data_IF_882443693355
#
_entry.id   IF_882443693355
#
_cell.length_a   1.000
_cell.length_b   1.000
_cell.length_c   1.000
_cell.angle_alpha   90.00
_cell.angle_beta   90.00
_cell.angle_gamma   90.00
#
_symmetry.space_group_name_H-M   'P 1'
#
loop_
_entity.id
_entity.type
_entity.pdbx_description
1 polymer ?
#
# COMPACT_ATOMS: atom_id res chain seq x y z
N UNK A 1 8.99 23.09 1.67
CA UNK A 1 7.63 21.83 0.37
C UNK A 1 6.48 21.42 1.15
N UNK A 2 5.51 22.04 1.14
CA UNK A 2 4.54 20.65 1.47
C UNK A 2 4.19 20.00 0.89
N UNK A 3 4.25 18.69 1.20
CA UNK A 3 3.52 17.41 0.49
C UNK A 3 2.45 17.63 0.51
N UNK A 4 1.51 17.76 -0.38
CA UNK A 4 -0.11 18.06 -0.18
C UNK A 4 -0.45 16.67 -0.55
N UNK A 5 -0.18 15.82 -1.56
CA UNK A 5 0.26 14.75 -1.83
C UNK A 5 0.81 13.22 -1.82
N UNK A 6 0.51 12.50 -0.91
CA UNK A 6 1.54 11.29 -1.16
C UNK A 6 0.70 9.64 -1.61
N UNK A 7 2.09 8.89 -2.21
CA UNK A 7 1.13 7.33 -2.18
C UNK A 7 1.87 6.17 -1.11
N UNK A 8 0.76 5.53 -0.68
CA UNK A 8 0.61 4.67 0.28
C UNK A 8 0.30 3.67 -0.31
N UNK A 9 1.20 2.83 0.21
CA UNK A 9 2.02 1.18 -0.36
C UNK A 9 1.68 0.72 1.19
N UNK A 10 0.46 -0.22 1.21
CA UNK A 10 0.20 -1.22 1.95
C UNK A 10 0.57 -2.77 1.92
N UNK A 11 0.83 -3.45 2.90
CA UNK A 11 0.89 -5.26 2.61
C UNK A 11 -0.08 -5.82 2.53
N UNK A 12 0.38 -6.39 0.92
CA UNK A 12 -0.95 -7.15 0.60
C UNK A 12 -1.71 -8.57 1.68
N UNK A 13 -2.85 -8.60 1.29
CA UNK A 13 -3.48 -10.13 2.10
C UNK A 13 -4.07 -11.11 0.66
N UNK A 14 -4.42 -11.90 1.50
CA UNK A 14 -5.00 -12.80 0.21
C UNK A 14 -5.46 -12.77 -0.77
N UNK A 15 -6.98 -11.14 -0.46
CA UNK A 15 -7.72 -11.06 -1.67
C UNK A 15 -7.25 -9.95 -2.20
N UNK A 16 -6.06 -9.32 -2.00
CA UNK A 16 -5.78 -8.04 -2.05
C UNK A 16 -5.46 -7.66 -4.18
N UNK A 17 -5.85 -6.74 -4.28
CA UNK A 17 -5.92 -6.20 -5.51
C UNK A 17 -4.96 -4.71 -5.46
N UNK A 18 -4.28 -4.37 -6.44
CA UNK A 18 -2.81 -3.39 -6.69
C UNK A 18 -3.89 -2.30 -6.14
N UNK A 19 -5.37 -1.95 -6.18
CA UNK A 19 -5.94 -0.43 -6.04
C UNK A 19 -5.87 -0.32 -4.01
N UNK A 20 -6.30 -1.93 -3.46
CA UNK A 20 -5.84 -2.19 -1.84
C UNK A 20 -4.76 -1.81 -1.32
N UNK A 21 -3.92 -2.02 -2.25
CA UNK A 21 -2.72 -1.82 -1.55
C UNK A 21 -1.62 -0.47 -2.15
N UNK A 22 -2.29 -0.07 -2.96
CA UNK A 22 -1.51 1.37 -3.37
C UNK A 22 -2.05 2.57 -4.08
N UNK A 23 -2.29 3.04 -3.08
CA UNK A 23 -3.48 4.58 -3.13
C UNK A 23 -2.77 5.64 -2.38
N UNK A 24 -3.38 7.24 -3.44
CA UNK A 24 -3.10 8.11 -3.25
C UNK A 24 -3.63 9.18 -2.32
N UNK A 25 -3.36 9.75 -1.21
CA UNK A 25 -4.29 10.25 -0.05
C UNK A 25 -3.05 11.77 0.40
N UNK A 26 -3.59 12.24 1.37
CA UNK A 26 -2.87 13.52 2.07
C UNK A 26 -3.04 12.86 3.40
N UNK A 27 -2.28 13.20 4.65
CA UNK A 27 -1.94 13.28 6.04
C UNK A 27 -3.86 13.00 6.71
N UNK A 28 -4.72 13.77 6.11
CA UNK A 28 -5.99 13.42 6.93
C UNK A 28 -6.09 12.30 5.93
N UNK A 29 -6.34 11.76 4.82
CA UNK A 29 -6.89 10.56 4.44
C UNK A 29 -6.31 9.66 4.81
N UNK A 30 -4.81 9.81 5.16
CA UNK A 30 -4.07 8.61 5.76
C UNK A 30 -4.56 8.18 7.55
N UNK A 31 -4.90 9.28 8.21
CA UNK A 31 -5.45 9.14 9.82
C UNK A 31 -6.93 9.13 9.30
N UNK A 32 -7.80 8.95 8.13
CA UNK A 32 -9.33 8.29 8.09
C UNK A 32 -8.98 6.79 7.99
N UNK A 33 -8.23 6.35 6.98
CA UNK A 33 -7.28 4.89 6.87
C UNK A 33 -7.58 3.92 8.36
N UNK A 34 -6.02 5.00 8.88
CA UNK A 34 -5.73 4.26 10.63
C UNK A 34 -7.33 3.72 11.23
N UNK A 35 -8.39 5.26 11.19
CA UNK A 35 -9.29 5.14 12.27
C UNK A 35 -10.30 4.20 11.64
N UNK A 36 -10.02 3.94 9.96
CA UNK A 36 -10.60 2.94 9.41
C UNK A 36 -10.58 1.19 10.17
N UNK A 37 -9.34 0.96 10.16
CA UNK A 37 -9.01 -0.28 10.54
C UNK A 37 -7.82 -0.71 10.20
N UNK A 38 -7.00 0.36 9.35
CA UNK A 38 -5.35 0.21 8.74
C UNK A 38 -4.91 0.10 9.95
N UNK A 39 -3.87 -0.88 10.46
CA UNK A 39 -2.59 -0.81 11.04
C UNK A 39 -1.65 -0.28 10.04
N UNK A 40 -0.73 0.77 11.56
CA UNK A 40 0.33 1.30 10.83
C UNK A 40 1.73 0.28 10.73
N UNK A 41 1.13 -0.81 11.18
CA UNK A 41 2.55 -2.08 10.57
C UNK A 41 1.77 -2.46 9.56
N UNK A 42 1.21 -2.60 8.85
CA UNK A 42 0.39 -2.72 8.02
C UNK A 42 1.46 -1.59 6.54
N UNK A 43 1.35 -0.80 7.30
CA UNK A 43 2.38 0.33 5.73
C UNK A 43 3.92 -0.51 5.57
N UNK A 44 3.83 -0.17 4.23
CA UNK A 44 4.90 -1.08 4.19
C UNK A 44 6.36 0.52 3.68
N UNK A 45 5.24 1.42 2.46
CA UNK A 45 6.29 2.53 2.53
C UNK A 45 5.39 3.58 1.90
N UNK A 46 5.72 4.71 2.20
CA UNK A 46 5.12 5.79 1.51
C UNK A 46 6.24 6.57 0.26
N UNK A 47 5.70 6.84 -0.53
CA UNK A 47 6.06 7.51 -1.78
C UNK A 47 5.56 8.99 -2.08
N UNK A 48 6.67 9.96 -3.12
CA UNK A 48 5.84 11.12 -3.66
C UNK A 48 5.56 10.95 -5.34
N UNK A 49 5.83 10.02 -6.02
CA UNK A 49 5.91 9.66 -6.87
C UNK A 49 5.12 8.33 -7.21
N UNK A 50 3.68 8.45 -8.65
CA UNK A 50 3.22 7.45 -8.55
C UNK A 50 3.87 6.27 -9.35
N UNK A 51 4.39 6.78 -10.16
CA UNK A 51 5.39 5.47 -10.64
C UNK A 51 6.08 4.44 -9.67
N UNK A 52 6.82 5.29 -8.61
CA UNK A 52 7.65 4.46 -7.62
C UNK A 52 6.79 3.64 -6.59
N UNK A 53 5.27 3.89 -6.15
CA UNK A 53 4.31 3.55 -5.69
C UNK A 53 3.85 1.96 -6.18
N UNK A 54 3.67 2.57 -7.52
CA UNK A 54 2.72 1.16 -8.14
C UNK A 54 3.94 0.24 -8.88
N UNK A 55 5.26 0.30 -8.92
CA UNK A 55 6.37 -0.55 -9.24
C UNK A 55 6.71 -1.03 -7.73
N UNK A 56 6.98 -0.46 -6.76
CA UNK A 56 6.87 -1.14 -5.68
C UNK A 56 5.75 -1.96 -4.84
N UNK A 57 4.19 -1.41 -4.63
CA UNK A 57 3.38 -2.48 -5.21
C UNK A 57 3.07 -3.42 -5.51
N UNK A 58 3.36 -3.57 -6.76
CA UNK A 58 3.30 -4.68 -8.14
C UNK A 58 4.42 -5.78 -7.63
N UNK A 59 5.33 -5.28 -7.02
CA UNK A 59 6.33 -6.39 -6.18
C UNK A 59 6.22 -7.00 -5.16
N UNK A 60 5.19 -6.63 -4.50
CA UNK A 60 5.58 -7.31 -3.31
C UNK A 60 3.96 -7.77 -3.36
N UNK A 61 2.84 -7.23 -4.44
CA UNK A 61 1.26 -8.13 -4.25
C UNK A 61 2.30 -9.41 -5.38
N UNK A 62 3.35 -9.79 -6.28
CA UNK A 62 3.22 -10.89 -6.95
C UNK A 62 4.47 -11.73 -5.75
N UNK A 63 5.24 -11.19 -5.19
CA UNK A 63 5.70 -11.84 -4.07
C UNK A 63 5.04 -12.37 -3.20
N UNK A 64 3.97 -11.82 -2.69
CA UNK A 64 3.05 -12.41 -2.25
C UNK A 64 2.31 -13.66 -2.18
N UNK A 65 1.46 -13.28 -3.33
CA UNK A 65 0.73 -14.11 -4.43
C UNK A 65 1.91 -15.76 -4.97
N UNK A 66 3.13 -15.62 -5.17
CA UNK A 66 3.77 -16.43 -5.09
C UNK A 66 3.92 -17.35 -3.80
N UNK A 67 4.07 -17.11 -2.80
CA UNK A 67 4.55 -17.52 -1.55
C UNK A 67 2.91 -18.24 -1.31
N UNK A 68 1.72 -17.31 -1.57
CA UNK A 68 0.64 -18.03 -1.29
C UNK A 68 0.33 -19.29 -1.81
N UNK A 69 0.49 -19.66 -3.29
CA UNK A 69 0.42 -20.27 -4.01
C UNK A 69 1.52 -21.39 -3.78
N UNK A 70 2.30 -21.31 -3.31
CA UNK A 70 3.76 -22.19 -2.84
C UNK A 70 3.40 -23.01 -1.55
N UNK A 71 2.65 -22.31 -0.66
CA UNK A 71 1.94 -22.97 0.92
C UNK A 71 0.57 -22.99 1.01
N UNK A 72 -0.21 -22.90 -0.19
CA UNK A 72 -1.82 -23.69 0.00
C UNK A 72 -1.64 -25.07 -0.77
#
# INVERSE_FOLDING_TARGET
MRIERFWVVVKPGPVSELGDICFETDAKGLALQLKGGLDEGDIHALYTACEEAQKEAGRILAAFNLNDALFA
#
